data_IF_226185454994
#
_entry.id   IF_226185454994
#
_cell.length_a   1.000
_cell.length_b   1.000
_cell.length_c   1.000
_cell.angle_alpha   90.00
_cell.angle_beta   90.00
_cell.angle_gamma   90.00
#
_symmetry.space_group_name_H-M   'P 1'
#
loop_
_entity.id
_entity.type
_entity.pdbx_description
1 polymer ?
#
# COMPACT_ATOMS: atom_id res chain seq x y z
N UNK A 1 -9.57 -5.36 -7.38
CA UNK A 1 -8.22 -6.03 -7.93
C UNK A 1 -8.45 -7.16 -7.78
N UNK A 2 -7.52 -8.20 -7.83
CA UNK A 2 -7.57 -9.62 -7.52
C UNK A 2 -6.99 -9.75 -6.10
N UNK A 3 -7.34 -10.82 -5.20
CA UNK A 3 -7.00 -11.02 -3.75
C UNK A 3 -5.50 -10.86 -3.94
N UNK A 4 -4.96 -10.21 -2.78
CA UNK A 4 -3.17 -10.49 -2.62
C UNK A 4 -3.17 -11.82 -1.87
N UNK A 5 -1.94 -12.26 -2.51
CA UNK A 5 -1.21 -13.44 -2.15
C UNK A 5 -0.24 -12.97 -1.00
N UNK A 6 -0.06 -13.44 -0.34
CA UNK A 6 1.12 -13.40 0.65
C UNK A 6 2.22 -13.58 -0.34
N UNK A 7 2.83 -14.63 -1.14
CA UNK A 7 3.86 -14.91 -1.85
C UNK A 7 3.77 -13.41 -2.77
N UNK A 8 3.51 -12.89 -2.91
CA UNK A 8 3.25 -11.69 -3.51
C UNK A 8 3.75 -10.73 -2.68
N UNK A 9 3.02 -10.33 -1.42
CA UNK A 9 3.84 -9.21 -0.74
C UNK A 9 5.51 -9.80 -0.11
N UNK A 10 5.43 -10.83 0.01
CA UNK A 10 6.92 -11.19 0.43
C UNK A 10 7.54 -10.98 -0.51
N UNK A 11 7.63 -11.53 -1.83
CA UNK A 11 8.46 -10.93 -2.85
C UNK A 11 8.63 -9.41 -3.23
N UNK A 12 7.84 -8.25 -3.00
CA UNK A 12 8.27 -7.04 -2.75
C UNK A 12 8.96 -6.96 -1.46
N UNK A 13 9.19 -7.22 -0.45
CA UNK A 13 9.68 -6.74 0.78
C UNK A 13 10.62 -8.14 1.07
N UNK A 14 11.04 -8.41 -0.16
CA UNK A 14 12.46 -9.32 -0.61
C UNK A 14 13.21 -8.91 -1.40
N UNK A 15 12.77 -7.96 -2.54
CA UNK A 15 13.19 -7.31 -2.87
C UNK A 15 13.27 -5.73 -3.11
N UNK A 16 12.60 -4.95 -2.35
CA UNK A 16 12.98 -3.84 -1.22
C UNK A 16 13.53 -3.98 -0.44
N UNK A 17 14.66 -2.94 -0.56
CA UNK A 17 15.88 -2.71 0.96
C UNK A 17 14.71 -2.15 2.10
N UNK A 18 13.42 -3.08 2.33
CA UNK A 18 12.51 -2.82 3.27
C UNK A 18 13.33 -3.46 4.55
N UNK A 19 13.01 -2.82 6.20
CA UNK A 19 13.33 -3.49 6.79
C UNK A 19 12.88 -5.26 6.98
N UNK A 20 13.08 -6.11 7.66
CA UNK A 20 13.00 -7.47 7.82
C UNK A 20 11.36 -7.15 8.63
N UNK A 21 10.74 -7.65 7.74
CA UNK A 21 9.24 -8.00 7.98
C UNK A 21 9.30 -9.84 8.58
N UNK A 22 8.83 -9.92 9.60
CA UNK A 22 8.13 -11.12 10.32
C UNK A 22 7.06 -11.81 9.51
N UNK A 23 6.87 -12.98 10.07
CA UNK A 23 5.78 -13.86 9.05
C UNK A 23 4.55 -13.45 9.34
N UNK A 24 4.64 -13.36 10.39
CA UNK A 24 3.50 -12.59 11.49
C UNK A 24 2.44 -11.44 10.93
N UNK A 25 3.72 -9.89 10.44
CA UNK A 25 3.30 -8.97 10.43
C UNK A 25 2.65 -9.20 8.59
N UNK A 26 3.41 -10.09 7.88
CA UNK A 26 2.95 -10.43 6.53
C UNK A 26 1.77 -10.85 6.10
N UNK A 27 1.05 -12.07 6.79
CA UNK A 27 0.21 -12.88 7.11
C UNK A 27 -1.08 -11.94 7.95
N UNK A 28 -0.77 -10.51 8.83
CA UNK A 28 -1.79 -9.85 9.36
C UNK A 28 -2.41 -8.96 8.13
N UNK A 29 -1.49 -8.83 6.91
CA UNK A 29 -1.66 -7.67 5.92
C UNK A 29 -2.46 -8.76 4.60
N UNK A 30 -2.65 -10.03 4.84
CA UNK A 30 -3.65 -10.64 3.82
C UNK A 30 -4.51 -11.93 4.57
N UNK A 31 -4.13 -11.63 6.18
CA UNK A 31 -5.59 -12.51 6.35
C UNK A 31 -5.73 -11.94 7.91
N UNK A 32 -6.26 -10.44 8.05
CA UNK A 32 -6.34 -9.94 9.34
C UNK A 32 -7.14 -10.15 10.33
N UNK A 33 -6.80 -10.82 11.37
CA UNK A 33 -7.48 -11.58 12.64
C UNK A 33 -7.28 -10.89 13.58
N UNK A 34 -8.61 -10.27 14.13
CA UNK A 34 -9.10 -9.85 15.35
C UNK A 34 -9.12 -8.51 15.20
N UNK A 35 -10.45 -7.44 15.04
CA UNK A 35 -10.20 -6.19 15.51
C UNK A 35 -9.78 -5.16 14.41
N UNK A 36 -9.25 -5.84 13.31
CA UNK A 36 -8.56 -4.61 12.18
C UNK A 36 -10.19 -4.45 11.30
N UNK A 37 -10.50 -3.27 11.04
CA UNK A 37 -12.29 -3.28 10.52
C UNK A 37 -11.85 -3.24 9.14
N UNK A 38 -10.79 -2.99 8.75
CA UNK A 38 -10.16 -2.14 7.28
C UNK A 38 -8.90 -2.68 6.87
N UNK A 39 -8.76 -4.24 6.11
CA UNK A 39 -7.67 -4.76 5.76
C UNK A 39 -6.91 -3.98 4.55
N UNK A 40 -5.63 -4.49 4.20
CA UNK A 40 -4.72 -3.91 3.23
C UNK A 40 -5.09 -4.64 1.85
N UNK A 41 -6.61 -5.28 1.92
CA UNK A 41 -7.18 -5.63 0.37
C UNK A 41 -7.99 -4.60 0.07
N UNK A 42 -8.56 -3.79 1.35
CA UNK A 42 -9.77 -2.96 0.84
C UNK A 42 -8.90 -1.63 0.32
N UNK A 43 -7.67 -1.21 1.14
CA UNK A 43 -7.26 -0.37 0.69
C UNK A 43 -6.13 -0.33 -0.67
N UNK A 44 -6.30 -1.76 -1.28
CA UNK A 44 -5.87 -1.94 -2.75
C UNK A 44 -7.26 -1.69 -3.15
N UNK A 45 -7.88 -2.17 -3.06
CA UNK A 45 -9.54 -1.56 -3.62
C UNK A 45 -9.93 -0.54 -3.84
N UNK A 46 -10.41 0.46 -3.16
CA UNK A 46 -10.12 1.75 -3.01
C UNK A 46 -9.01 2.43 -4.01
N UNK A 47 -7.84 2.15 -4.18
CA UNK A 47 -6.78 2.99 -5.01
C UNK A 47 -7.15 2.44 -6.32
N UNK A 48 -7.43 1.02 -6.32
CA UNK A 48 -7.91 0.52 -7.67
C UNK A 48 -9.31 1.52 -8.47
N UNK A 49 -10.38 1.86 -7.59
CA UNK A 49 -11.20 2.83 -7.80
C UNK A 49 -10.54 4.32 -8.39
N UNK A 50 -9.67 4.77 -7.40
CA UNK A 50 -9.01 6.31 -8.17
C UNK A 50 -8.10 5.94 -9.28
N UNK A 51 -7.43 4.88 -9.27
CA UNK A 51 -6.71 4.71 -10.96
C UNK A 51 -7.84 4.59 -12.01
N UNK A 52 -8.74 5.02 -11.72
CA UNK A 52 -10.18 4.96 -13.01
C UNK A 52 -10.59 6.14 -13.29
N UNK A 53 -9.98 7.37 -12.19
CA UNK A 53 -10.66 8.14 -12.42
C UNK A 53 -9.84 9.32 -13.68
N UNK A 54 -10.08 9.52 -14.95
CA UNK A 54 -9.26 10.05 -16.31
C UNK A 54 -8.82 11.56 -15.67
N UNK A 55 -7.34 11.80 -14.86
CA UNK A 55 -6.68 12.69 -14.80
C UNK A 55 -6.71 13.50 -15.72
N UNK A 56 -7.12 13.57 -17.32
CA UNK A 56 -6.87 14.23 -18.15
C UNK A 56 -5.59 14.75 -18.38
N UNK A 57 -4.83 16.09 -18.63
CA UNK A 57 -3.78 16.83 -19.00
C UNK A 57 -3.56 16.86 -17.00
N UNK A 58 -3.94 16.94 -15.97
CA UNK A 58 -3.66 16.84 -14.83
C UNK A 58 -2.20 16.26 -14.80
N UNK A 59 -0.99 17.29 -14.24
CA UNK A 59 0.33 16.93 -14.12
C UNK A 59 0.39 16.39 -12.66
N UNK A 60 1.05 15.13 -12.84
CA UNK A 60 1.57 14.48 -11.55
C UNK A 60 1.77 15.87 -10.53
N UNK A 61 1.60 15.61 -9.64
CA UNK A 61 1.58 16.63 -8.62
C UNK A 61 3.32 16.70 -7.89
N UNK A 62 3.47 18.05 -8.76
CA UNK A 62 5.15 18.44 -8.69
C UNK A 62 5.83 18.38 -7.41
N UNK A 63 6.21 17.49 -7.26
CA UNK A 63 7.15 17.54 -5.85
C UNK A 63 6.53 17.80 -4.28
N UNK A 64 6.60 16.85 -3.31
CA UNK A 64 6.17 17.31 -2.03
C UNK A 64 7.44 18.41 -1.73
N UNK A 65 7.85 19.54 -2.40
CA UNK A 65 8.26 20.69 -1.40
C UNK A 65 7.24 21.30 -0.22
N UNK A 66 7.84 20.71 0.70
CA UNK A 66 6.78 21.25 1.96
C UNK A 66 6.37 20.41 2.75
N UNK A 67 7.68 19.16 3.35
CA UNK A 67 7.87 18.79 5.08
C UNK A 67 8.56 20.39 5.44
N UNK A 68 7.93 21.51 5.60
CA UNK A 68 8.82 22.38 6.07
C UNK A 68 8.88 22.08 7.39
N UNK A 69 10.47 22.10 7.28
CA UNK A 69 11.40 22.17 9.05
C UNK A 69 10.80 23.46 9.37
N UNK A 70 9.95 23.56 10.64
CA UNK A 70 10.06 23.98 11.49
C UNK A 70 11.88 25.08 11.96
N UNK A 71 11.95 25.81 12.13
CA UNK A 71 12.83 26.78 12.57
C UNK A 71 12.28 28.14 12.77
#
# INVERSE_FOLDING_TARGET
MQRLKKATLTGICAQMASHGWSEEEINELVDPRLGLITGFQDLLNELEQLRKIDLGTTPPAMSVQGADRHE
#
